data_IF_651697898413
#
_entry.id   IF_651697898413
#
_cell.length_a   1.000
_cell.length_b   1.000
_cell.length_c   1.000
_cell.angle_alpha   90.00
_cell.angle_beta   90.00
_cell.angle_gamma   90.00
#
_symmetry.space_group_name_H-M   'P 1'
#
loop_
_entity.id
_entity.type
_entity.pdbx_description
1 polymer ?
#
# COMPACT_ATOMS: atom_id res chain seq x y z
N UNK A 1 22.73 -7.98 3.32
CA UNK A 1 22.19 -8.89 4.98
C UNK A 1 20.85 -9.53 3.28
N UNK A 2 21.06 -11.05 3.73
CA UNK A 2 20.13 -11.76 3.11
C UNK A 2 18.08 -11.64 3.59
N UNK A 3 17.40 -11.95 2.57
CA UNK A 3 15.96 -11.56 2.89
C UNK A 3 15.47 -12.23 4.11
N UNK A 4 16.64 -12.97 4.50
CA UNK A 4 16.38 -14.13 6.19
C UNK A 4 16.47 -13.09 6.94
N UNK A 5 17.09 -11.58 7.09
CA UNK A 5 17.88 -11.02 7.39
C UNK A 5 18.77 -12.07 8.48
N UNK A 6 19.82 -12.62 7.94
CA UNK A 6 20.75 -13.68 8.25
C UNK A 6 22.06 -13.46 7.69
N UNK A 7 23.36 -13.64 8.39
CA UNK A 7 24.19 -13.07 7.88
C UNK A 7 25.26 -14.38 7.66
N UNK A 8 25.13 -15.92 7.93
CA UNK A 8 25.60 -16.82 7.33
C UNK A 8 24.71 -17.39 6.54
N UNK A 9 25.54 -17.91 5.65
CA UNK A 9 25.31 -18.75 4.47
C UNK A 9 24.94 -20.34 5.08
N UNK A 10 26.23 -20.65 5.58
CA UNK A 10 25.77 -22.13 6.54
C UNK A 10 24.58 -22.36 7.04
N UNK A 11 24.42 -21.41 8.32
CA UNK A 11 22.68 -21.61 8.83
C UNK A 11 21.39 -21.81 8.00
N UNK A 12 21.97 -20.91 6.80
CA UNK A 12 20.74 -20.73 5.88
C UNK A 12 20.72 -22.09 4.94
N UNK A 13 21.90 -22.66 4.49
CA UNK A 13 21.96 -24.15 3.96
C UNK A 13 21.33 -25.37 5.28
N UNK A 14 21.66 -24.85 6.29
CA UNK A 14 21.19 -26.05 7.23
C UNK A 14 19.65 -25.62 7.87
N UNK A 15 19.11 -24.94 7.21
CA UNK A 15 17.67 -24.74 7.54
C UNK A 15 16.61 -25.89 7.38
N UNK A 16 16.00 -26.02 8.22
CA UNK A 16 14.73 -26.87 7.55
C UNK A 16 13.84 -26.52 6.91
N UNK A 17 13.07 -26.89 6.00
CA UNK A 17 11.80 -26.25 5.30
C UNK A 17 10.92 -25.37 6.23
N UNK A 18 10.39 -26.19 7.81
CA UNK A 18 9.81 -25.47 8.31
C UNK A 18 10.32 -24.02 9.12
N UNK A 19 11.44 -24.23 9.73
CA UNK A 19 12.49 -23.08 9.61
C UNK A 19 12.28 -21.83 8.96
N UNK A 20 12.31 -22.34 7.66
CA UNK A 20 12.16 -21.73 7.26
C UNK A 20 11.07 -21.02 6.43
N UNK A 21 9.90 -21.51 6.43
CA UNK A 21 8.32 -20.90 6.40
C UNK A 21 8.27 -19.63 7.79
N UNK A 22 8.20 -20.52 8.79
CA UNK A 22 8.55 -19.48 10.42
C UNK A 22 8.94 -18.38 9.78
N UNK A 23 9.99 -18.22 9.87
CA UNK A 23 11.17 -16.98 9.17
C UNK A 23 10.44 -16.48 8.38
N UNK A 24 10.23 -16.76 6.95
CA UNK A 24 9.78 -16.12 5.78
C UNK A 24 8.26 -15.23 6.73
N UNK A 25 7.38 -16.15 7.14
CA UNK A 25 5.82 -15.66 8.48
C UNK A 25 6.46 -14.74 8.77
N UNK A 26 7.19 -14.45 9.76
CA UNK A 26 8.02 -13.36 10.68
C UNK A 26 8.22 -12.03 10.09
N UNK A 27 9.22 -12.31 8.99
CA UNK A 27 9.67 -11.30 8.19
C UNK A 27 8.56 -10.20 7.08
N UNK A 28 7.26 -11.03 6.97
CA UNK A 28 6.01 -10.29 6.58
C UNK A 28 5.64 -9.59 7.88
N UNK A 29 5.89 -9.48 8.46
CA UNK A 29 5.36 -8.41 9.87
C UNK A 29 6.58 -7.45 9.86
N UNK A 30 7.24 -7.76 9.94
CA UNK A 30 8.46 -6.96 9.78
C UNK A 30 8.27 -5.46 8.45
N UNK A 31 8.20 -6.54 7.53
CA UNK A 31 8.08 -5.54 5.81
C UNK A 31 6.77 -4.85 6.08
N UNK A 32 5.60 -4.91 6.45
CA UNK A 32 4.38 -4.59 7.31
C UNK A 32 4.83 -3.25 7.99
N UNK A 33 5.60 -3.51 8.87
CA UNK A 33 5.94 -2.31 9.97
C UNK A 33 6.94 -1.42 9.20
N UNK A 34 8.11 -1.53 8.56
CA UNK A 34 8.83 -0.83 8.18
C UNK A 34 8.30 -0.32 6.66
N UNK A 35 7.15 -0.48 6.15
CA UNK A 35 6.33 0.17 5.15
C UNK A 35 5.91 1.08 5.83
N UNK A 36 5.11 0.67 6.89
CA UNK A 36 4.12 1.94 7.61
C UNK A 36 4.58 2.74 8.44
N UNK A 37 5.78 2.63 9.16
CA UNK A 37 6.78 3.57 9.54
C UNK A 37 7.39 4.31 8.33
N UNK A 38 7.81 3.71 7.36
CA UNK A 38 7.92 4.82 5.76
C UNK A 38 6.95 5.94 5.54
N UNK A 39 5.85 5.61 5.73
CA UNK A 39 4.56 6.08 5.28
C UNK A 39 4.24 7.46 6.26
N UNK A 40 4.56 6.72 7.38
CA UNK A 40 4.45 7.81 8.69
C UNK A 40 5.52 8.81 9.05
N UNK A 41 6.80 8.56 8.21
CA UNK A 41 8.11 9.86 7.94
C UNK A 41 7.31 10.54 6.96
N UNK A 42 6.97 9.94 5.75
CA UNK A 42 6.45 10.62 4.65
C UNK A 42 5.34 11.49 5.26
N UNK A 43 4.37 11.41 6.02
CA UNK A 43 3.62 12.01 5.90
C UNK A 43 4.24 13.10 7.10
N UNK A 44 4.85 12.88 8.36
CA UNK A 44 5.75 13.65 9.36
C UNK A 44 6.35 14.74 8.42
N UNK A 45 7.32 14.39 7.40
CA UNK A 45 7.62 15.15 6.56
C UNK A 45 7.18 16.52 5.92
N UNK A 46 5.99 15.61 5.20
CA UNK A 46 4.71 16.46 4.97
C UNK A 46 4.30 17.70 5.75
N UNK A 47 4.41 16.98 6.84
CA UNK A 47 3.01 17.98 7.79
C UNK A 47 4.39 18.99 8.74
N UNK A 48 5.19 18.42 8.55
CA UNK A 48 6.42 19.98 8.75
C UNK A 48 6.63 20.82 8.02
N UNK A 49 6.73 20.42 6.32
CA UNK A 49 7.31 20.81 5.51
C UNK A 49 5.96 22.10 5.58
N UNK A 50 4.09 21.93 5.81
CA UNK A 50 3.28 22.62 5.41
C UNK A 50 3.60 23.92 6.90
N UNK A 51 4.29 25.03 5.95
CA UNK A 51 4.05 26.16 6.56
C UNK A 51 2.92 26.60 6.90
N UNK A 52 2.44 27.10 8.11
CA UNK A 52 0.94 27.80 8.75
C UNK A 52 0.80 28.73 8.21
N UNK A 53 -0.64 28.16 6.86
CA UNK A 53 -0.86 29.42 6.25
C UNK A 53 -2.04 29.79 6.96
N UNK A 54 -2.16 31.22 7.75
CA UNK A 54 -3.25 31.52 8.55
C UNK A 54 -3.49 32.85 7.20
N UNK A 55 -4.49 32.28 6.46
CA UNK A 55 -4.75 33.23 5.24
C UNK A 55 -6.32 32.96 5.34
N UNK A 56 -6.67 34.07 5.06
CA UNK A 56 -8.53 34.11 4.92
C UNK A 56 -9.49 33.89 3.38
N UNK A 57 -10.24 33.69 3.50
CA UNK A 57 -11.83 32.95 2.35
C UNK A 57 -10.74 33.17 0.68
N UNK A 58 -9.80 33.68 0.24
CA UNK A 58 -9.33 34.24 -1.27
C UNK A 58 -9.00 33.66 -1.90
N UNK A 59 -8.03 32.31 -0.90
CA UNK A 59 -6.81 31.44 -1.43
C UNK A 59 -7.59 30.06 -1.78
N UNK A 60 -7.52 29.07 -2.53
CA UNK A 60 -7.67 27.63 -2.99
C UNK A 60 -6.81 27.40 -1.57
N UNK A 61 -7.27 26.31 -0.89
CA UNK A 61 -6.76 25.52 -0.04
C UNK A 61 -6.55 23.79 -1.17
N UNK A 62 -5.24 23.79 -1.39
CA UNK A 62 -4.89 21.98 -1.62
C UNK A 62 -5.26 21.53 -0.87
N UNK A 63 -6.23 20.72 -1.51
CA UNK A 63 -6.46 19.42 -0.35
C UNK A 63 -5.58 17.94 -0.58
N UNK A 64 -4.96 17.37 0.38
CA UNK A 64 -4.18 16.19 -0.17
C UNK A 64 -4.77 14.92 -0.26
N UNK A 65 -5.09 14.47 -1.30
CA UNK A 65 -5.72 13.12 -1.74
C UNK A 65 -5.93 11.74 -0.08
N UNK A 66 -4.94 11.88 0.19
CA UNK A 66 -4.68 11.19 1.62
C UNK A 66 -4.22 11.74 2.84
N UNK A 67 -4.75 11.80 3.54
CA UNK A 67 -5.21 12.38 4.63
C UNK A 67 -3.95 11.72 6.06
N UNK A 68 -3.98 10.40 6.29
CA UNK A 68 -2.74 9.82 7.01
C UNK A 68 -2.44 8.39 6.27
N UNK A 69 -1.30 7.91 6.77
CA UNK A 69 -0.88 6.71 6.39
C UNK A 69 -1.56 5.83 6.19
N UNK A 70 -2.70 5.32 7.29
CA UNK A 70 -3.49 4.04 6.84
C UNK A 70 -4.18 4.30 5.75
N UNK A 71 -4.33 5.56 5.09
CA UNK A 71 -5.40 5.59 3.84
C UNK A 71 -4.54 5.00 2.77
N UNK A 72 -3.23 4.80 3.21
CA UNK A 72 -2.38 4.38 1.70
C UNK A 72 -1.88 2.93 1.95
N UNK A 73 -2.28 2.37 3.72
CA UNK A 73 -1.74 1.35 3.89
C UNK A 73 -2.03 0.89 5.24
N UNK A 74 -3.21 0.56 5.52
CA UNK A 74 -3.75 0.10 6.62
C UNK A 74 -3.53 -0.91 7.37
N UNK A 75 -2.75 -0.51 8.48
CA UNK A 75 -1.72 -1.66 9.01
C UNK A 75 -2.74 -2.40 10.14
N UNK A 76 -3.84 -1.81 9.90
CA UNK A 76 -4.30 -3.21 11.43
C UNK A 76 -5.26 -4.36 10.39
N UNK A 77 -5.62 -3.98 9.18
CA UNK A 77 -5.80 -4.79 7.93
C UNK A 77 -5.51 -5.74 7.76
N UNK A 78 -4.03 -4.88 7.44
CA UNK A 78 -2.93 -5.85 6.61
C UNK A 78 -2.58 -6.82 7.92
N UNK A 79 -2.21 -6.62 9.13
CA UNK A 79 -2.04 -7.39 10.16
C UNK A 79 -3.04 -8.70 10.53
N UNK A 80 -4.09 -8.58 10.34
CA UNK A 80 -5.23 -9.57 10.12
C UNK A 80 -4.85 -10.26 8.61
N UNK A 81 -4.92 -9.56 7.52
CA UNK A 81 -4.52 -10.34 6.04
C UNK A 81 -3.21 -11.30 6.53
N UNK A 82 -2.21 -10.67 7.02
CA UNK A 82 -1.08 -11.52 7.05
C UNK A 82 -1.57 -12.67 8.27
N UNK A 83 -1.98 -12.78 9.67
CA UNK A 83 -2.34 -13.62 9.91
C UNK A 83 -3.60 -14.82 9.76
N UNK A 84 -4.48 -14.37 8.45
CA UNK A 84 -4.73 -15.49 7.25
C UNK A 84 -4.20 -16.10 6.13
N UNK A 85 -2.67 -15.78 6.11
CA UNK A 85 -1.66 -16.17 5.58
C UNK A 85 -1.89 -15.69 3.89
N UNK A 86 -2.48 -14.10 3.98
CA UNK A 86 -2.81 -13.65 3.02
C UNK A 86 -1.43 -12.53 2.94
N UNK A 87 -1.22 -11.59 1.67
CA UNK A 87 -0.32 -10.82 1.12
C UNK A 87 -1.19 -9.34 1.55
N UNK A 88 0.31 -8.40 1.60
CA UNK A 88 0.26 -7.05 2.01
C UNK A 88 -0.68 -6.73 0.71
N UNK A 89 -1.69 -5.83 0.82
CA UNK A 89 -2.27 -5.10 0.47
C UNK A 89 -2.42 -3.43 0.71
N UNK A 90 -2.01 -2.62 -0.75
CA UNK A 90 -2.67 -1.31 -0.86
C UNK A 90 -3.98 -0.94 -0.88
N UNK A 91 -3.98 0.07 0.10
CA UNK A 91 -6.02 0.67 -0.16
C UNK A 91 -5.98 0.95 -1.39
N UNK A 92 -5.87 1.32 -2.80
CA UNK A 92 -5.93 1.80 -4.14
C UNK A 92 -6.24 0.17 -4.59
N UNK A 93 -5.16 -1.16 -4.38
CA UNK A 93 -5.44 -1.99 -4.92
C UNK A 93 -6.83 -2.92 -4.35
N UNK A 94 -7.40 -2.47 -3.23
CA UNK A 94 -8.88 -2.47 -2.62
C UNK A 94 -9.76 -1.92 -3.36
N UNK A 95 -10.11 -1.05 -3.71
CA UNK A 95 -10.54 -0.20 -4.99
C UNK A 95 -11.12 -0.77 -6.02
N UNK A 96 -12.54 -1.60 -5.84
CA UNK A 96 -13.10 -1.85 -7.24
C UNK A 96 -13.08 -0.83 -8.03
N UNK A 97 -12.28 -0.62 -8.89
CA UNK A 97 -12.77 1.06 -9.71
C UNK A 97 -13.83 0.56 -10.42
N UNK A 98 -14.61 1.18 -9.67
CA UNK A 98 -16.28 1.43 -10.02
C UNK A 98 -15.72 1.85 -11.40
N UNK A 99 -16.68 1.89 -12.44
CA UNK A 99 -16.48 1.85 -13.75
C UNK A 99 -17.12 3.62 -13.64
N UNK A 100 -16.76 4.56 -13.15
CA UNK A 100 -16.71 6.13 -13.62
C UNK A 100 -16.06 5.97 -14.93
N UNK A 101 -16.12 5.49 -15.96
CA UNK A 101 -17.01 6.28 -17.00
C UNK A 101 -17.06 5.01 -18.27
N UNK A 102 -17.62 4.51 -18.55
CA UNK A 102 -18.62 3.43 -19.02
C UNK A 102 -18.70 4.27 -20.82
N UNK A 103 -18.51 5.36 -20.61
CA UNK A 103 -18.68 5.80 -21.74
C UNK A 103 -17.95 5.62 -22.95
N UNK A 104 -16.64 5.41 -22.48
CA UNK A 104 -15.88 4.37 -23.71
C UNK A 104 -16.33 3.44 -24.37
N UNK A 105 -16.71 2.49 -23.23
CA UNK A 105 -16.90 1.60 -23.51
C UNK A 105 -18.31 0.75 -24.38
N UNK A 106 -19.25 2.06 -24.26
CA UNK A 106 -20.54 2.29 -24.53
C UNK A 106 -20.03 2.80 -25.79
N UNK A 107 -19.05 3.93 -26.22
CA UNK A 107 -18.95 4.37 -27.45
C UNK A 107 -18.39 3.33 -28.49
N UNK A 108 -17.79 2.68 -27.90
CA UNK A 108 -17.43 0.99 -28.55
C UNK A 108 -18.01 0.06 -29.18
N UNK A 109 -19.23 -0.24 -28.46
CA UNK A 109 -20.63 -1.06 -28.28
C UNK A 109 -21.08 -0.68 -29.25
N UNK A 110 -21.17 1.09 -29.38
CA UNK A 110 -22.62 1.42 -30.23
C UNK A 110 -21.52 1.42 -31.82
N UNK A 111 -20.11 2.10 -31.86
CA UNK A 111 -19.39 1.73 -32.83
C UNK A 111 -19.84 0.57 -33.57
N UNK A 112 -19.15 -0.87 -32.97
CA UNK A 112 -19.58 -1.85 -33.51
C UNK A 112 -20.64 -2.14 -34.22
N UNK A 113 -22.03 -2.03 -33.44
CA UNK A 113 -23.44 -2.24 -33.54
C UNK A 113 -23.65 -1.37 -34.33
N UNK A 114 -23.09 -0.19 -35.56
CA UNK A 114 -23.37 0.13 -36.31
C UNK A 114 -22.40 0.24 -37.66
N UNK A 115 -21.77 -1.07 -37.40
CA UNK A 115 -20.89 -1.43 -38.78
C UNK A 115 -21.80 -3.05 -38.90
N UNK A 116 -22.39 -3.58 -38.60
CA UNK A 116 -23.25 -4.49 -39.00
C UNK A 116 -24.49 -3.96 -39.74
#
# INVERSE_FOLDING_TARGET
MSDLKMTSLKQINEMTLTEFNYRMYALRFDVLKEEYERYKLAFAIRDAAATKNEGTEKEPKEVYRFKSPNDILDYEVNYKRLLDGKEIVFTDELEEVEPENNNFFKAIAEINNSIK
#
